data_IF_156778031669
#
_entry.id   IF_156778031669
#
_cell.length_a   1.000
_cell.length_b   1.000
_cell.length_c   1.000
_cell.angle_alpha   90.00
_cell.angle_beta   90.00
_cell.angle_gamma   90.00
#
_symmetry.space_group_name_H-M   'P 1'
#
loop_
_entity.id
_entity.type
_entity.pdbx_description
1 polymer ?
#
# COMPACT_ATOMS: atom_id res chain seq x y z
N UNK A 1 15.56 8.59 25.22
CA UNK A 1 15.67 9.26 23.76
C UNK A 1 16.58 9.73 23.37
N UNK A 2 17.64 9.28 22.90
CA UNK A 2 19.00 10.22 22.48
C UNK A 2 19.20 11.08 20.78
N UNK A 3 18.38 10.66 19.88
CA UNK A 3 18.48 11.25 18.57
C UNK A 3 16.60 10.86 18.39
N UNK A 4 16.67 11.36 16.53
CA UNK A 4 15.07 11.29 16.13
C UNK A 4 15.12 10.05 15.23
N UNK A 5 16.44 9.43 15.02
CA UNK A 5 16.66 7.92 14.57
C UNK A 5 16.35 7.30 15.58
N UNK A 6 16.29 7.32 17.23
CA UNK A 6 16.13 6.57 17.83
C UNK A 6 14.96 6.68 18.20
N UNK A 7 13.74 7.88 17.88
CA UNK A 7 12.63 7.87 17.93
C UNK A 7 11.88 7.43 16.99
N UNK A 8 12.20 7.46 15.71
CA UNK A 8 11.52 6.57 14.55
C UNK A 8 11.75 5.15 14.35
N UNK A 9 12.86 4.56 15.21
CA UNK A 9 13.22 3.52 15.24
C UNK A 9 11.99 2.45 16.19
N UNK A 10 11.84 3.43 17.45
CA UNK A 10 11.15 2.64 18.40
C UNK A 10 9.40 3.08 18.02
N UNK A 11 9.33 4.00 17.16
CA UNK A 11 7.61 4.30 16.99
C UNK A 11 7.93 3.10 15.57
N UNK A 12 8.52 2.51 14.84
CA UNK A 12 8.55 1.45 14.30
C UNK A 12 8.59 0.56 14.62
N UNK A 13 8.80 0.15 15.59
CA UNK A 13 8.63 -1.11 16.55
C UNK A 13 7.71 -1.87 16.68
N UNK A 14 6.23 -0.76 16.98
CA UNK A 14 5.33 -0.76 17.55
C UNK A 14 4.37 -1.88 16.56
N UNK A 15 3.85 -2.83 16.73
CA UNK A 15 2.80 -4.23 15.58
C UNK A 15 1.55 -3.04 15.31
N UNK A 16 1.50 -1.85 15.78
CA UNK A 16 0.26 -0.97 15.18
C UNK A 16 1.54 0.16 14.28
N UNK A 17 0.11 0.89 13.50
CA UNK A 17 0.45 1.96 12.59
C UNK A 17 -0.14 2.65 11.88
N UNK A 18 -1.74 3.26 13.04
CA UNK A 18 -2.61 3.50 12.31
C UNK A 18 -2.34 5.13 11.89
N UNK A 19 -1.78 6.04 12.69
CA UNK A 19 -1.17 7.48 12.84
C UNK A 19 -0.29 7.58 13.81
N UNK A 20 0.67 8.78 13.39
CA UNK A 20 1.86 9.04 14.12
C UNK A 20 1.80 11.11 14.25
N UNK A 21 2.29 11.33 15.35
CA UNK A 21 1.74 12.66 16.06
C UNK A 21 3.64 13.37 16.42
N UNK A 22 3.59 14.35 15.34
CA UNK A 22 5.60 14.74 15.42
C UNK A 22 4.96 16.17 15.56
N UNK A 23 5.74 16.87 16.77
CA UNK A 23 5.87 18.27 16.58
C UNK A 23 7.07 18.69 16.70
N UNK A 24 7.29 19.78 15.99
CA UNK A 24 8.56 20.28 15.31
C UNK A 24 8.35 21.55 14.47
N UNK A 25 9.20 22.39 15.09
CA UNK A 25 9.62 23.53 14.24
C UNK A 25 10.50 23.16 13.07
N UNK A 26 11.40 22.43 13.22
CA UNK A 26 12.47 21.70 12.28
C UNK A 26 12.40 21.42 10.99
N UNK A 27 12.09 22.06 9.79
CA UNK A 27 11.67 21.90 8.46
C UNK A 27 12.26 20.02 8.20
N UNK A 28 13.70 20.00 8.25
CA UNK A 28 14.65 18.79 8.08
C UNK A 28 13.95 17.58 8.80
N UNK A 29 13.41 17.86 10.22
CA UNK A 29 12.84 16.78 10.70
C UNK A 29 11.42 16.42 10.84
N UNK A 30 10.97 17.85 10.00
CA UNK A 30 9.15 16.90 9.52
C UNK A 30 9.64 15.48 8.39
N UNK A 31 10.48 16.42 7.25
CA UNK A 31 10.71 15.47 5.99
C UNK A 31 10.78 14.13 6.71
N UNK A 32 11.89 13.99 7.69
CA UNK A 32 12.52 12.99 8.01
C UNK A 32 11.90 11.68 8.58
N UNK A 33 11.01 12.53 9.66
CA UNK A 33 9.86 11.78 10.29
C UNK A 33 8.06 11.51 9.10
N UNK A 34 7.76 12.25 8.27
CA UNK A 34 6.98 12.12 7.13
C UNK A 34 7.67 10.53 6.59
N UNK A 35 8.96 10.53 5.86
CA UNK A 35 9.65 9.35 5.31
C UNK A 35 9.57 8.46 6.29
N UNK A 36 10.33 8.56 7.52
CA UNK A 36 10.34 7.29 8.21
C UNK A 36 9.75 6.58 9.02
N UNK A 37 8.36 7.39 9.60
CA UNK A 37 7.45 6.83 9.80
C UNK A 37 6.41 5.61 9.23
N UNK A 38 6.60 4.53 9.85
CA UNK A 38 5.34 3.39 9.24
C UNK A 38 3.84 3.41 9.83
N UNK A 39 3.16 4.99 9.66
CA UNK A 39 1.82 4.89 9.85
C UNK A 39 1.29 5.30 8.64
N UNK A 40 0.00 4.54 8.80
CA UNK A 40 -0.95 5.06 7.57
C UNK A 40 -1.22 6.71 7.54
N UNK A 41 -1.05 7.51 8.58
CA UNK A 41 -0.89 8.92 8.27
C UNK A 41 -0.18 9.34 9.58
N UNK A 42 0.28 10.55 9.41
CA UNK A 42 1.70 11.15 10.23
C UNK A 42 1.20 13.09 9.64
N UNK A 43 0.79 12.65 10.91
CA UNK A 43 0.28 14.63 11.26
C UNK A 43 1.55 14.96 11.72
N UNK A 44 2.07 16.43 10.87
CA UNK A 44 3.09 17.31 11.76
C UNK A 44 2.49 18.73 12.43
N UNK A 45 2.01 18.94 13.75
CA UNK A 45 2.08 19.91 14.50
C UNK A 45 0.23 20.12 14.31
N UNK A 46 -0.05 19.33 13.63
CA UNK A 46 -1.74 19.48 13.60
C UNK A 46 -2.52 17.98 13.67
N UNK A 47 -2.21 17.13 14.75
CA UNK A 47 -2.94 16.00 15.60
C UNK A 47 -4.20 15.59 14.88
N UNK A 48 -4.67 14.33 14.40
CA UNK A 48 -6.39 14.02 14.22
C UNK A 48 -7.00 14.49 13.58
N UNK A 49 -6.46 15.46 12.44
CA UNK A 49 -6.98 16.30 11.15
C UNK A 49 -7.22 15.41 10.32
N UNK A 50 -8.34 15.08 10.01
CA UNK A 50 -8.94 14.27 8.81
C UNK A 50 -8.91 15.48 7.63
N UNK A 51 -8.73 14.72 6.02
CA UNK A 51 -9.25 15.04 5.36
C UNK A 51 -9.51 14.31 4.29
N UNK A 52 -10.55 14.70 3.74
CA UNK A 52 -11.35 14.05 2.41
C UNK A 52 -10.34 13.46 1.42
N UNK A 53 -9.93 14.53 1.03
CA UNK A 53 -9.32 14.45 -0.22
C UNK A 53 -7.98 13.17 -0.23
N UNK A 54 -7.59 12.95 1.37
CA UNK A 54 -5.97 11.77 1.54
C UNK A 54 -7.11 10.81 1.98
N UNK A 55 -5.95 9.83 2.08
CA UNK A 55 -6.66 8.74 2.46
C UNK A 55 -6.31 8.17 3.73
N UNK A 56 -7.39 7.44 4.69
CA UNK A 56 -6.87 7.42 6.05
C UNK A 56 -7.45 5.72 6.28
N UNK A 57 -6.22 4.94 6.99
CA UNK A 57 -6.38 3.50 7.43
C UNK A 57 -4.84 3.51 7.92
N UNK A 58 -4.87 2.33 8.89
CA UNK A 58 -3.86 1.50 9.23
C UNK A 58 -2.98 0.74 8.43
N UNK A 59 -1.97 0.33 8.97
CA UNK A 59 -0.72 -0.24 8.51
C UNK A 59 -0.83 -1.20 9.80
N UNK A 60 -0.14 -2.78 9.06
CA UNK A 60 0.07 -3.84 9.92
C UNK A 60 -1.11 -4.22 10.91
N UNK A 61 -0.94 -4.31 12.50
CA UNK A 61 -1.71 -4.74 13.26
C UNK A 61 -3.28 -3.90 13.08
N UNK A 62 -3.04 -2.51 12.58
CA UNK A 62 -3.64 -1.73 12.94
C UNK A 62 -5.02 -1.58 11.83
N UNK A 63 -5.14 -2.88 10.80
CA UNK A 63 -6.10 -2.87 9.98
C UNK A 63 -5.44 -2.87 8.62
N UNK A 64 -6.56 -3.17 7.21
CA UNK A 64 -5.99 -2.92 6.01
C UNK A 64 -7.01 -2.34 5.41
N UNK A 65 -6.94 -1.81 4.31
CA UNK A 65 -7.74 -1.02 3.36
C UNK A 65 -7.66 0.81 3.60
N UNK A 66 -8.38 1.43 3.03
CA UNK A 66 -8.54 2.78 3.51
C UNK A 66 -9.72 3.32 3.41
N UNK A 67 -10.31 4.98 4.04
CA UNK A 67 -11.43 5.24 3.67
C UNK A 67 -10.75 6.59 3.36
N UNK A 68 -11.60 7.25 3.11
CA UNK A 68 -11.30 8.62 1.86
C UNK A 68 -10.44 8.77 1.16
N UNK A 69 -10.57 10.07 0.45
CA UNK A 69 -9.28 9.97 -0.80
C UNK A 69 -10.01 9.16 -1.77
N UNK A 70 -9.21 9.27 -2.66
CA UNK A 70 -9.59 8.16 -3.99
C UNK A 70 -9.56 7.02 -3.73
N UNK A 71 -8.65 5.96 -2.87
CA UNK A 71 -8.50 4.65 -2.39
C UNK A 71 -10.07 4.05 -1.23
N UNK A 72 -10.62 4.93 -1.09
CA UNK A 72 -11.84 4.98 0.01
C UNK A 72 -13.06 4.60 -1.51
N UNK A 73 -13.04 5.79 -2.17
CA UNK A 73 -13.79 5.58 -2.86
C UNK A 73 -13.63 4.11 -3.77
N UNK A 74 -12.28 3.76 -4.57
CA UNK A 74 -12.34 2.19 -4.86
C UNK A 74 -12.19 1.70 -3.74
N UNK A 75 -12.55 1.09 -2.86
CA UNK A 75 -13.20 0.06 -2.24
C UNK A 75 -14.41 0.10 -2.15
N UNK A 76 -14.93 0.48 -2.73
CA UNK A 76 -16.84 0.71 -3.10
C UNK A 76 -17.11 0.37 -4.64
N UNK A 77 -15.77 -0.35 -5.30
CA UNK A 77 -15.71 -0.59 -6.68
C UNK A 77 -14.93 -1.79 -7.41
N UNK A 78 -16.03 -2.93 -7.95
CA UNK A 78 -15.07 -3.72 -8.57
C UNK A 78 -14.25 -3.69 -9.63
N UNK A 79 -12.98 -4.41 -9.86
CA UNK A 79 -12.46 -4.36 -10.86
C UNK A 79 -13.05 -5.71 -12.12
N UNK A 80 -12.94 -5.11 -12.91
CA UNK A 80 -13.20 -5.63 -14.39
C UNK A 80 -11.79 -6.24 -15.52
N UNK A 81 -11.31 -6.70 -15.73
CA UNK A 81 -10.07 -6.93 -16.64
C UNK A 81 -11.43 -7.56 -17.62
N UNK A 82 -10.95 -6.99 -18.94
CA UNK A 82 -11.28 -7.35 -19.92
C UNK A 82 -10.17 -7.60 -21.21
N UNK A 83 -10.07 -8.81 -21.67
CA UNK A 83 -8.83 -8.96 -22.87
C UNK A 83 -9.70 -9.60 -23.88
N UNK A 84 -9.12 -8.81 -24.93
CA UNK A 84 -10.27 -8.96 -26.21
C UNK A 84 -9.22 -9.41 -27.63
N UNK A 85 -9.17 -10.68 -27.63
CA UNK A 85 -8.38 -11.23 -29.14
C UNK A 85 -9.37 -11.68 -29.97
N UNK A 86 -9.21 -10.18 -30.90
CA UNK A 86 -10.20 -10.37 -32.40
C UNK A 86 -9.90 -11.05 -33.22
N UNK A 87 -8.27 -11.98 -33.35
CA UNK A 87 -8.48 -12.73 -34.57
C UNK A 87 -8.91 -14.55 -33.71
N UNK A 88 -9.52 -14.72 -32.74
CA UNK A 88 -9.72 -15.93 -32.50
C UNK A 88 -8.66 -17.36 -32.64
N UNK A 89 -7.21 -17.09 -32.62
CA UNK A 89 -6.62 -18.22 -33.47
C UNK A 89 -6.66 -18.95 -32.34
N UNK A 90 -6.51 -20.38 -32.38
CA UNK A 90 -5.53 -21.00 -31.21
C UNK A 90 -3.90 -20.59 -30.62
N UNK A 91 -3.95 -20.40 -29.43
CA UNK A 91 -2.99 -20.66 -28.58
C UNK A 91 -2.16 -21.51 -28.39
N UNK A 92 -1.00 -21.51 -28.31
CA UNK A 92 0.13 -22.65 -27.92
C UNK A 92 -0.32 -23.40 -26.46
N UNK A 93 -0.78 -22.69 -25.57
CA UNK A 93 -1.47 -23.21 -24.30
C UNK A 93 -3.01 -23.67 -23.65
N UNK A 94 -3.53 -23.85 -25.26
CA UNK A 94 -5.12 -24.18 -25.40
C UNK A 94 -4.98 -25.92 -25.32
N UNK A 95 -5.82 -26.78 -24.77
CA UNK A 95 -5.71 -27.97 -24.75
C UNK A 95 -6.63 -27.75 -26.35
N UNK A 96 -6.51 -29.05 -27.14
CA UNK A 96 -5.20 -30.14 -26.62
C UNK A 96 -3.84 -29.66 -26.89
N UNK A 97 -3.11 -30.15 -26.32
CA UNK A 97 -1.46 -29.58 -26.27
C UNK A 97 -1.13 -30.83 -27.48
N UNK A 98 -0.02 -30.17 -28.12
CA UNK A 98 1.06 -30.50 -29.19
C UNK A 98 0.87 -32.32 -29.12
N UNK A 99 1.68 -33.02 -29.65
CA UNK A 99 2.06 -34.17 -29.10
C UNK A 99 3.20 -34.09 -28.89
N UNK A 100 3.64 -34.72 -27.52
CA UNK A 100 4.48 -34.61 -26.31
C UNK A 100 4.56 -33.28 -25.48
N UNK A 101 3.50 -32.50 -25.16
CA UNK A 101 3.72 -31.35 -24.22
C UNK A 101 2.62 -32.45 -23.33
N UNK A 102 3.23 -32.33 -21.80
CA UNK A 102 2.63 -32.85 -20.68
C UNK A 102 1.81 -31.46 -20.25
N UNK A 103 0.89 -31.15 -19.18
CA UNK A 103 0.52 -30.22 -18.39
C UNK A 103 1.99 -29.90 -17.33
N UNK A 104 2.68 -29.12 -17.38
CA UNK A 104 3.73 -28.66 -16.31
C UNK A 104 4.82 -28.17 -17.25
N UNK A 105 5.41 -28.71 -18.08
CA UNK A 105 6.82 -28.39 -18.79
C UNK A 105 6.92 -27.01 -19.57
N UNK A 106 6.73 -26.17 -18.83
CA UNK A 106 7.36 -24.93 -19.01
C UNK A 106 8.74 -24.59 -18.53
N UNK A 107 9.79 -24.75 -19.62
CA UNK A 107 10.85 -24.26 -19.18
C UNK A 107 10.56 -22.60 -19.41
N UNK A 108 11.07 -22.04 -18.25
CA UNK A 108 10.87 -20.55 -17.95
C UNK A 108 11.82 -19.90 -18.71
#
# INVERSE_FOLDING_TARGET
MSSLDEAIERANAAPFGLGANVYTRDFEKMLKCARGLRAGTVWINDPLTDNDAAPFGGQRGSGIGRELGREGLEAFQESKHVHIDPKVEKKEWWYPYGPGEEPGQRTM
#
